data_IF_938261434413
#
_entry.id   IF_938261434413
#
_cell.length_a   1.000
_cell.length_b   1.000
_cell.length_c   1.000
_cell.angle_alpha   90.00
_cell.angle_beta   90.00
_cell.angle_gamma   90.00
#
_symmetry.space_group_name_H-M   'P 1'
#
loop_
_entity.id
_entity.type
_entity.pdbx_description
1 polymer ?
#
# COMPACT_ATOMS: atom_id res chain seq x y z
N UNK A 1 26.51 -4.94 10.13
CA UNK A 1 25.55 -5.03 9.13
C UNK A 1 24.85 -4.42 8.79
N UNK A 2 24.37 -3.66 8.15
CA UNK A 2 22.95 -2.55 7.99
C UNK A 2 21.90 -3.79 8.12
N UNK A 3 20.59 -3.35 8.93
CA UNK A 3 19.28 -4.41 9.44
C UNK A 3 18.45 -3.17 8.97
N UNK A 4 17.44 -4.09 7.75
CA UNK A 4 16.08 -3.72 8.05
C UNK A 4 14.62 -4.29 8.37
N UNK A 5 14.06 -3.28 8.94
CA UNK A 5 12.69 -3.59 9.61
C UNK A 5 11.77 -3.19 8.59
N UNK A 6 10.85 -4.24 7.83
CA UNK A 6 9.77 -3.69 7.14
C UNK A 6 8.17 -4.42 7.62
N UNK A 7 7.28 -3.03 7.76
CA UNK A 7 6.13 -3.30 8.40
C UNK A 7 5.15 -2.22 7.60
N UNK A 8 4.24 -3.64 7.35
CA UNK A 8 2.92 -3.50 6.27
C UNK A 8 2.47 -2.39 7.10
N UNK A 9 1.98 -1.29 6.83
CA UNK A 9 0.67 -0.78 6.98
C UNK A 9 -0.31 -1.17 7.34
N UNK A 10 -0.97 -0.63 8.52
CA UNK A 10 -2.59 -1.36 9.29
C UNK A 10 -3.28 -1.32 8.16
N UNK A 11 -4.11 -2.16 8.73
CA UNK A 11 -5.45 -2.47 7.61
C UNK A 11 -5.98 -1.64 7.27
N UNK A 12 -6.12 -1.34 5.89
CA UNK A 12 -6.92 -0.34 4.64
C UNK A 12 -8.36 -0.50 4.95
N UNK A 13 -9.04 0.64 4.46
CA UNK A 13 -10.46 0.82 4.88
C UNK A 13 -11.44 -0.39 4.23
N UNK A 14 -11.97 -1.34 4.74
CA UNK A 14 -12.71 -1.98 4.32
C UNK A 14 -13.78 -1.58 3.37
N UNK A 15 -14.36 -2.44 2.25
CA UNK A 15 -15.79 -2.26 1.28
C UNK A 15 -15.26 -0.46 1.01
N UNK A 16 -14.18 -0.34 0.16
CA UNK A 16 -13.51 1.04 -0.43
C UNK A 16 -14.36 1.12 -1.75
N UNK A 17 -14.90 1.78 -2.45
CA UNK A 17 -14.71 2.12 -3.77
C UNK A 17 -13.90 2.59 -4.75
N UNK A 18 -12.81 3.25 -4.26
CA UNK A 18 -11.92 3.91 -4.94
C UNK A 18 -10.52 3.62 -4.00
N UNK A 19 -9.70 4.30 -4.99
CA UNK A 19 -8.20 4.40 -4.66
C UNK A 19 -8.27 5.28 -3.10
N UNK A 20 -8.99 6.80 -3.18
CA UNK A 20 -8.86 7.23 -2.17
C UNK A 20 -9.44 7.25 -1.31
N UNK A 21 -10.46 6.14 -0.97
CA UNK A 21 -11.45 5.86 -0.15
C UNK A 21 -10.97 4.58 0.60
N UNK A 22 -9.45 3.64 0.01
CA UNK A 22 -8.82 2.23 0.15
C UNK A 22 -7.74 3.06 0.73
N UNK A 23 -7.33 4.04 0.66
CA UNK A 23 -5.94 4.99 0.99
C UNK A 23 -6.55 5.72 2.90
N UNK A 24 -7.31 5.07 3.47
CA UNK A 24 -7.00 5.36 4.63
C UNK A 24 -7.19 4.24 5.65
N UNK A 25 -6.70 4.09 6.92
CA UNK A 25 -6.90 2.99 7.79
C UNK A 25 -8.55 3.26 8.31
N UNK A 26 -8.68 1.26 8.59
CA UNK A 26 -9.93 1.49 9.49
C UNK A 26 -9.59 1.59 10.81
N UNK A 27 -10.31 1.24 11.72
CA UNK A 27 -10.42 1.40 13.45
C UNK A 27 -9.43 0.68 13.72
N UNK A 28 -9.78 -0.92 13.39
CA UNK A 28 -8.65 -1.80 13.52
C UNK A 28 -7.07 -1.47 13.00
N UNK A 29 -6.64 -1.28 11.83
CA UNK A 29 -5.46 -0.68 11.36
C UNK A 29 -4.96 0.46 12.12
N UNK A 30 -5.73 1.15 12.35
CA UNK A 30 -5.23 2.10 13.42
C UNK A 30 -4.70 1.68 14.74
N UNK A 31 -5.37 0.80 15.17
CA UNK A 31 -4.90 0.29 16.80
C UNK A 31 -3.78 -1.07 16.07
N UNK A 32 -4.05 -1.59 15.29
CA UNK A 32 -2.74 -2.67 14.67
C UNK A 32 -1.13 -1.39 14.95
N UNK A 33 -1.28 -0.47 14.34
CA UNK A 33 0.13 0.36 14.48
C UNK A 33 0.15 0.82 15.43
N UNK A 34 -0.81 1.09 16.33
CA UNK A 34 -0.27 1.32 17.45
C UNK A 34 0.55 -0.04 18.63
N UNK A 35 0.04 -1.24 18.17
CA UNK A 35 -0.27 -3.01 18.88
C UNK A 35 1.93 -2.74 18.15
N UNK A 36 2.23 -2.43 17.33
CA UNK A 36 3.13 -2.60 16.66
C UNK A 36 4.09 -1.94 17.26
N UNK A 37 3.57 -0.24 17.10
CA UNK A 37 5.01 0.84 17.65
C UNK A 37 5.00 0.19 19.04
N UNK A 38 3.79 -0.24 19.80
CA UNK A 38 3.82 -0.52 21.37
C UNK A 38 5.38 -1.97 21.55
N UNK A 39 5.10 -2.86 20.68
CA UNK A 39 5.89 -3.45 20.43
C UNK A 39 7.21 -3.48 20.46
N UNK A 40 7.76 -2.71 19.18
CA UNK A 40 9.00 -2.31 19.25
C UNK A 40 9.74 -0.96 20.33
N UNK A 41 8.74 -0.34 20.92
CA UNK A 41 9.13 0.44 22.44
C UNK A 41 9.64 -0.58 23.58
N UNK A 42 8.63 -1.55 23.38
CA UNK A 42 8.79 -2.72 24.48
C UNK A 42 10.25 -2.98 24.12
N UNK A 43 10.57 -3.53 22.73
CA UNK A 43 11.49 -4.35 22.53
C UNK A 43 13.15 -3.09 22.30
N UNK A 44 12.79 -1.93 22.98
CA UNK A 44 13.46 -0.88 22.73
C UNK A 44 14.36 -1.09 21.28
N UNK A 45 13.94 -1.31 20.17
CA UNK A 45 14.22 -0.90 19.20
C UNK A 45 14.97 0.71 18.63
N UNK A 46 15.68 0.77 17.67
CA UNK A 46 16.73 1.89 17.30
C UNK A 46 16.38 2.02 16.14
N UNK A 47 16.23 3.13 15.25
CA UNK A 47 16.38 2.83 14.32
C UNK A 47 17.42 4.45 13.71
N UNK A 48 18.36 3.94 12.59
CA UNK A 48 18.68 5.38 12.06
C UNK A 48 18.09 6.55 11.20
N UNK A 49 17.10 5.71 10.40
CA UNK A 49 16.18 6.36 9.03
C UNK A 49 14.23 5.42 9.61
N UNK A 50 13.82 6.19 9.15
CA UNK A 50 12.85 5.59 8.77
C UNK A 50 11.92 6.05 7.44
N UNK A 51 11.65 4.88 6.78
CA UNK A 51 11.29 5.53 5.64
C UNK A 51 9.88 5.11 5.19
N UNK A 52 8.79 5.63 4.94
CA UNK A 52 7.63 5.35 4.53
C UNK A 52 7.02 6.33 2.94
N UNK A 53 6.48 5.99 2.37
CA UNK A 53 5.81 5.78 1.34
C UNK A 53 5.12 7.69 1.29
N UNK A 54 4.71 8.14 0.43
CA UNK A 54 3.42 9.25 0.18
C UNK A 54 1.65 8.69 0.77
N UNK A 55 1.34 7.31 0.76
CA UNK A 55 0.23 7.13 0.80
C UNK A 55 -0.15 6.86 2.14
N UNK A 56 -1.55 7.73 2.17
CA UNK A 56 -2.25 8.27 3.65
C UNK A 56 -2.25 7.24 4.53
N UNK A 57 -2.34 5.71 4.24
CA UNK A 57 -2.28 4.43 4.53
C UNK A 57 -1.25 4.36 5.40
N UNK A 58 0.45 4.72 4.79
CA UNK A 58 1.20 4.45 4.83
C UNK A 58 1.67 5.36 6.40
N UNK A 59 1.49 6.67 5.79
CA UNK A 59 1.81 7.86 6.75
C UNK A 59 1.07 7.51 8.03
N UNK A 60 0.20 7.72 8.45
CA UNK A 60 -0.86 7.22 9.62
C UNK A 60 -0.64 5.94 10.05
N UNK A 61 0.24 4.77 9.41
CA UNK A 61 1.00 3.84 9.75
C UNK A 61 2.34 4.48 11.17
N UNK A 62 3.19 4.87 10.24
CA UNK A 62 4.09 5.56 10.70
C UNK A 62 3.86 6.54 11.83
N UNK A 63 2.69 7.20 11.77
CA UNK A 63 3.09 7.98 12.73
C UNK A 63 1.82 7.31 14.19
N UNK A 64 1.05 6.62 13.90
CA UNK A 64 0.21 5.42 14.81
C UNK A 64 1.30 4.66 15.66
N UNK A 65 2.08 4.54 14.79
CA UNK A 65 3.39 3.27 15.63
C UNK A 65 3.87 4.38 16.59
N UNK A 66 4.23 6.06 16.79
CA UNK A 66 4.75 6.50 18.03
C UNK A 66 6.14 5.66 18.40
N UNK A 67 6.92 5.50 17.28
CA UNK A 67 8.22 4.97 17.56
C UNK A 67 8.67 6.51 18.17
N UNK A 68 9.58 6.30 19.27
CA UNK A 68 10.22 7.43 20.16
C UNK A 68 12.06 7.15 19.81
N UNK A 69 11.83 7.80 18.58
CA UNK A 69 13.28 7.99 17.61
C UNK A 69 13.48 9.33 17.43
N UNK A 70 15.20 9.66 17.25
CA UNK A 70 15.21 11.12 16.40
C UNK A 70 15.96 11.25 15.32
N UNK A 71 15.97 9.30 15.09
CA UNK A 71 15.37 9.05 13.65
C UNK A 71 14.85 9.72 12.76
N UNK A 72 15.52 10.75 11.65
CA UNK A 72 14.85 10.86 10.86
C UNK A 72 13.97 10.27 9.67
N UNK A 73 12.20 10.91 9.33
CA UNK A 73 11.38 10.37 8.80
C UNK A 73 11.62 10.60 7.43
N UNK A 74 12.09 9.72 6.21
CA UNK A 74 12.12 10.16 4.85
C UNK A 74 10.34 9.43 4.27
N UNK A 75 10.01 10.38 3.15
CA UNK A 75 8.79 9.93 2.98
C UNK A 75 8.84 10.01 1.17
N UNK A 76 8.76 8.68 0.62
CA UNK A 76 9.43 8.36 -0.72
C UNK A 76 8.57 7.87 -1.55
N UNK A 77 7.73 8.12 -2.65
CA UNK A 77 6.57 7.96 -3.61
C UNK A 77 7.02 6.21 -4.31
N UNK A 78 8.18 6.39 -4.42
CA UNK A 78 8.87 5.01 -4.96
C UNK A 78 8.41 3.85 -3.81
N UNK A 79 8.05 4.62 -2.42
CA UNK A 79 7.30 2.99 -1.48
C UNK A 79 6.00 2.95 -1.49
N UNK A 80 5.24 3.66 -2.67
CA UNK A 80 4.15 3.46 -2.80
C UNK A 80 3.29 1.98 -3.27
N UNK A 81 2.50 1.57 -2.96
CA UNK A 81 1.85 0.36 -3.30
C UNK A 81 1.42 1.02 -4.79
N UNK A 82 0.95 -0.04 -5.32
CA UNK A 82 0.27 0.35 -7.15
C UNK A 82 -1.46 0.91 -6.14
N UNK A 83 -1.88 1.36 -7.66
CA UNK A 83 -2.86 1.77 -7.43
C UNK A 83 -4.16 1.07 -7.85
N UNK A 84 -4.55 0.36 -7.13
CA UNK A 84 -4.90 -1.50 -7.30
C UNK A 84 -6.61 -0.90 -8.07
N UNK A 85 -7.31 0.10 -6.97
CA UNK A 85 -8.47 0.01 -7.64
C UNK A 85 -8.48 0.69 -9.27
N UNK A 86 -7.52 2.16 -9.14
CA UNK A 86 -7.67 2.53 -10.90
C UNK A 86 -7.63 1.80 -11.55
N UNK A 87 -6.57 0.72 -11.00
CA UNK A 87 -6.23 0.00 -12.34
C UNK A 87 -7.65 -1.19 -12.87
N UNK A 88 -7.75 -1.34 -11.78
CA UNK A 88 -9.74 -1.87 -11.76
C UNK A 88 -10.68 -1.45 -12.77
N UNK A 89 -10.94 -0.33 -12.25
CA UNK A 89 -11.44 0.41 -12.99
C UNK A 89 -11.48 0.77 -14.22
N UNK A 90 -10.34 0.48 -14.64
CA UNK A 90 -9.65 1.13 -16.30
C UNK A 90 -9.69 -0.39 -17.05
N UNK A 91 -9.34 -1.36 -16.48
CA UNK A 91 -9.98 -2.64 -16.79
C UNK A 91 -11.70 -2.69 -17.09
N UNK A 92 -12.80 -2.39 -16.39
CA UNK A 92 -13.88 -2.22 -16.59
C UNK A 92 -14.27 -1.54 -17.77
N UNK A 93 -14.05 -0.19 -17.05
CA UNK A 93 -14.06 0.82 -18.60
C UNK A 93 -13.64 0.14 -20.31
N UNK A 94 -12.44 -0.59 -20.07
CA UNK A 94 -11.50 -0.68 -21.27
C UNK A 94 -11.82 -2.01 -21.63
N UNK A 95 -11.92 -2.98 -21.21
CA UNK A 95 -12.20 -4.20 -21.31
C UNK A 95 -13.65 -5.12 -21.17
N UNK A 96 -14.47 -4.52 -20.12
CA UNK A 96 -15.80 -4.63 -19.52
C UNK A 96 -15.50 -5.55 -18.66
N UNK A 97 -14.31 -5.81 -17.83
CA UNK A 97 -13.99 -6.63 -16.73
C UNK A 97 -14.64 -6.17 -15.72
N UNK A 98 -15.56 -6.56 -14.94
CA UNK A 98 -16.10 -6.06 -13.37
C UNK A 98 -15.04 -6.40 -12.71
N UNK A 99 -14.95 -5.59 -11.65
CA UNK A 99 -14.13 -5.81 -9.95
C UNK A 99 -14.93 -7.24 -9.72
N UNK A 100 -14.03 -8.36 -9.02
CA UNK A 100 -14.54 -9.45 -8.33
C UNK A 100 -15.61 -9.37 -7.25
N UNK A 101 -16.60 -9.96 -6.73
CA UNK A 101 -17.73 -10.12 -5.50
C UNK A 101 -16.76 -11.19 -4.53
N UNK A 102 -15.86 -12.08 -5.04
CA UNK A 102 -15.46 -12.98 -4.11
C UNK A 102 -14.29 -13.14 -3.90
N UNK A 103 -13.48 -13.79 -2.95
CA UNK A 103 -11.90 -14.12 -3.08
C UNK A 103 -10.89 -15.16 -4.10
N UNK A 104 -11.98 -15.59 -4.62
CA UNK A 104 -11.71 -16.44 -5.52
C UNK A 104 -11.66 -16.09 -6.56
N UNK A 105 -12.51 -15.53 -7.24
CA UNK A 105 -12.74 -14.63 -8.37
C UNK A 105 -11.32 -13.00 -8.39
N UNK A 106 -11.22 -12.96 -7.19
CA UNK A 106 -10.21 -11.65 -7.07
C UNK A 106 -9.12 -11.76 -7.36
N UNK A 107 -8.35 -13.12 -7.32
CA UNK A 107 -6.94 -13.68 -7.01
C UNK A 107 -6.81 -13.69 -8.79
N UNK A 108 -8.04 -14.41 -9.20
CA UNK A 108 -7.90 -14.07 -10.77
C UNK A 108 -7.99 -13.13 -11.65
N UNK A 109 -8.99 -12.00 -11.37
CA UNK A 109 -8.88 -10.66 -11.52
C UNK A 109 -7.46 -9.92 -10.99
N UNK A 110 -7.01 -10.20 -10.15
CA UNK A 110 -5.54 -9.67 -9.91
C UNK A 110 -4.90 -9.91 -10.82
N UNK A 111 -4.66 -11.68 -10.97
CA UNK A 111 -3.53 -12.08 -11.61
C UNK A 111 -3.83 -11.47 -13.66
N UNK A 112 -5.35 -11.22 -14.07
CA UNK A 112 -5.54 -10.70 -15.16
C UNK A 112 -5.32 -9.42 -15.16
N UNK A 113 -5.12 -8.29 -14.25
CA UNK A 113 -4.84 -7.05 -14.32
C UNK A 113 -3.26 -6.87 -14.00
N UNK A 114 -2.37 -7.60 -13.98
CA UNK A 114 -1.07 -7.45 -14.02
C UNK A 114 -0.58 -7.95 -15.28
N UNK A 115 -1.26 -9.28 -16.01
CA UNK A 115 -0.85 -9.38 -16.89
C UNK A 115 -1.23 -8.48 -18.51
N UNK A 116 -2.50 -7.99 -18.26
CA UNK A 116 -2.85 -6.54 -18.71
C UNK A 116 -2.12 -5.15 -18.69
N UNK A 117 -1.74 -5.26 -17.37
CA UNK A 117 -0.60 -3.78 -17.04
C UNK A 117 0.96 -4.11 -17.67
N UNK A 118 1.60 -5.66 -17.45
CA UNK A 118 2.47 -5.72 -17.67
C UNK A 118 3.38 -6.03 -19.83
N UNK A 119 1.74 -6.35 -20.11
CA UNK A 119 2.01 -6.26 -22.09
C UNK A 119 1.38 -4.99 -22.57
N UNK A 120 1.52 -4.09 -21.35
CA UNK A 120 1.17 -2.64 -21.29
C UNK A 120 -0.39 -2.32 -22.34
N UNK A 121 -0.86 -3.37 -22.06
CA UNK A 121 -2.29 -3.54 -23.12
C UNK A 121 -3.48 -2.55 -22.54
N UNK A 122 -3.43 -1.61 -21.03
CA UNK A 122 -3.92 -0.39 -20.02
C UNK A 122 -3.82 0.58 -21.16
N UNK A 123 -4.74 1.16 -21.48
CA UNK A 123 -4.70 2.76 -22.13
C UNK A 123 -4.55 3.96 -20.89
N UNK A 124 -3.55 4.70 -20.90
CA UNK A 124 -3.06 5.63 -19.31
C UNK A 124 -3.89 4.81 -17.95
N UNK A 125 -2.31 3.85 -17.85
CA UNK A 125 -2.79 3.98 -16.34
C UNK A 125 -2.35 4.67 -15.55
N UNK A 126 -2.53 4.69 -14.17
CA UNK A 126 -2.11 6.02 -13.12
C UNK A 126 -0.73 5.47 -12.98
N UNK A 127 -0.07 4.77 -13.52
CA UNK A 127 1.66 4.23 -13.47
C UNK A 127 1.79 3.10 -14.24
N UNK A 128 2.73 3.14 -15.34
CA UNK A 128 3.10 1.92 -16.39
C UNK A 128 3.93 1.04 -15.76
N UNK A 129 3.95 -0.22 -16.07
CA UNK A 129 4.93 -1.53 -15.05
C UNK A 129 5.98 -0.83 -15.26
N UNK A 130 6.45 -0.33 -16.50
CA UNK A 130 7.92 -0.49 -16.67
C UNK A 130 8.89 0.78 -15.73
N UNK A 131 7.84 1.76 -14.69
CA UNK A 131 8.41 2.94 -14.56
C UNK A 131 8.12 2.14 -13.15
N UNK A 132 7.19 1.06 -12.24
CA UNK A 132 6.98 0.84 -11.12
C UNK A 132 7.64 -0.28 -10.88
N UNK A 133 8.37 -1.00 -12.30
CA UNK A 133 9.67 -2.10 -11.95
C UNK A 133 10.93 -0.85 -11.47
N UNK A 134 11.22 -0.19 -12.00
CA UNK A 134 11.91 0.84 -12.07
C UNK A 134 12.50 1.81 -11.16
N UNK A 135 11.31 1.68 -9.89
CA UNK A 135 11.11 2.93 -9.24
C UNK A 135 11.89 2.42 -7.98
#
# INVERSE_FOLDING_TARGET
MPEITLVRHGQAKQNATSEEDYDNLSELGRKQAKWVGEHFRNLKLSYDVIVTGTLTRQIDTQILMGLDTKAPVVRDERFNEIRLYDLADLLKNQFGIDFPKDESSFKKHLNLTFKKWENREIINPPETYQKYKTR
#
